data_IF_237529669391
#
_entry.id   IF_237529669391
#
_cell.length_a   1.000
_cell.length_b   1.000
_cell.length_c   1.000
_cell.angle_alpha   90.00
_cell.angle_beta   90.00
_cell.angle_gamma   90.00
#
_symmetry.space_group_name_H-M   'P 1'
#
loop_
_entity.id
_entity.type
_entity.pdbx_description
1 polymer ?
#
# COMPACT_ATOMS: atom_id res chain seq x y z
N UNK A 1 9.63 15.58 9.16
CA UNK A 1 10.25 14.55 9.91
C UNK A 1 9.77 14.40 11.05
N UNK A 2 9.34 13.43 12.02
CA UNK A 2 9.32 13.63 13.21
C UNK A 2 10.40 12.50 13.19
N UNK A 3 11.08 12.46 14.65
CA UNK A 3 12.49 11.88 14.88
C UNK A 3 12.36 10.33 15.03
N UNK A 4 11.47 9.70 15.61
CA UNK A 4 10.97 8.68 15.55
C UNK A 4 10.92 7.84 14.52
N UNK A 5 10.12 8.53 13.79
CA UNK A 5 9.72 7.40 11.98
C UNK A 5 11.48 7.63 11.44
N UNK A 6 12.14 8.22 11.34
CA UNK A 6 13.64 8.62 11.24
C UNK A 6 14.43 7.63 11.76
N UNK A 7 14.61 7.05 12.98
CA UNK A 7 15.49 6.38 13.66
C UNK A 7 14.76 5.60 13.66
N UNK A 8 13.57 5.18 13.30
CA UNK A 8 12.83 3.25 13.32
C UNK A 8 13.61 3.21 12.19
N UNK A 9 13.40 3.49 10.55
CA UNK A 9 13.93 3.27 9.26
C UNK A 9 15.41 3.25 9.31
N UNK A 10 15.94 3.95 10.06
CA UNK A 10 17.67 3.95 10.14
C UNK A 10 18.10 2.98 10.89
N UNK A 11 17.78 2.62 12.22
CA UNK A 11 18.50 1.36 13.00
C UNK A 11 17.40 0.01 13.71
N UNK A 12 16.32 0.14 13.05
CA UNK A 12 15.61 -1.27 13.51
C UNK A 12 15.12 -1.65 12.34
N UNK A 13 15.28 -1.38 11.33
CA UNK A 13 14.70 -2.30 9.74
C UNK A 13 15.93 -2.77 8.73
N UNK A 14 15.60 -3.75 8.58
CA UNK A 14 16.87 -4.41 7.62
C UNK A 14 16.03 -4.21 6.57
N UNK A 15 16.97 -4.04 5.41
CA UNK A 15 16.58 -3.09 4.19
C UNK A 15 17.28 -4.32 3.02
N UNK A 16 16.28 -4.24 2.38
CA UNK A 16 16.58 -4.61 0.56
C UNK A 16 16.79 -4.11 -0.02
N UNK A 17 17.76 -4.48 -1.57
CA UNK A 17 17.79 -3.81 -2.24
C UNK A 17 16.58 -3.09 -3.33
N UNK A 18 16.31 -2.08 -3.36
CA UNK A 18 14.86 -1.03 -3.99
C UNK A 18 14.72 -2.02 -6.01
N UNK A 19 16.14 -2.25 -6.53
CA UNK A 19 16.16 -2.53 -7.35
C UNK A 19 15.76 -4.16 -7.52
N UNK A 20 16.03 -4.93 -6.33
CA UNK A 20 15.81 -6.46 -6.53
C UNK A 20 14.12 -6.49 -5.86
N UNK A 21 13.74 -5.70 -4.98
CA UNK A 21 12.43 -5.77 -5.19
C UNK A 21 11.57 -5.39 -6.02
N UNK A 22 11.94 -4.20 -7.11
CA UNK A 22 11.46 -3.98 -8.14
C UNK A 22 11.15 -4.73 -9.26
N UNK A 23 11.92 -5.60 -9.33
CA UNK A 23 12.30 -6.70 -10.35
C UNK A 23 11.70 -7.75 -9.58
N UNK A 24 11.54 -8.09 -8.55
CA UNK A 24 10.90 -9.43 -7.87
C UNK A 24 9.39 -8.95 -8.19
N UNK A 25 8.83 -7.94 -7.95
CA UNK A 25 7.65 -7.14 -8.08
C UNK A 25 7.11 -7.71 -9.31
N UNK A 26 7.52 -6.95 -10.34
CA UNK A 26 7.13 -6.96 -12.02
C UNK A 26 7.69 -8.15 -12.52
N UNK A 27 8.13 -9.50 -11.97
CA UNK A 27 7.66 -10.50 -12.58
C UNK A 27 7.07 -11.37 -12.03
N UNK A 28 6.81 -10.60 -10.44
CA UNK A 28 5.26 -11.59 -10.32
C UNK A 28 4.34 -10.85 -10.82
N UNK A 29 4.14 -9.80 -10.98
CA UNK A 29 2.70 -8.99 -11.87
C UNK A 29 2.88 -9.51 -13.44
N UNK A 30 4.02 -9.58 -14.29
CA UNK A 30 4.17 -10.50 -14.93
C UNK A 30 3.41 -11.58 -15.20
N UNK A 31 3.87 -12.85 -14.13
CA UNK A 31 3.42 -14.06 -13.74
C UNK A 31 1.67 -14.22 -13.55
N UNK A 32 1.46 -12.98 -13.07
CA UNK A 32 -0.42 -12.97 -12.63
C UNK A 32 -0.85 -12.77 -14.53
N UNK A 33 -0.27 -11.25 -14.93
CA UNK A 33 -0.75 -11.24 -16.52
C UNK A 33 -0.69 -12.30 -17.13
N UNK A 34 0.03 -13.25 -17.27
CA UNK A 34 -0.07 -14.18 -18.42
C UNK A 34 -0.78 -15.46 -17.70
N UNK A 35 -0.89 -15.36 -16.32
CA UNK A 35 -1.69 -16.95 -15.78
C UNK A 35 -3.09 -16.35 -15.53
N UNK A 36 -3.64 -15.72 -15.70
CA UNK A 36 -5.18 -14.50 -15.83
C UNK A 36 -5.96 -14.72 -16.78
N UNK A 37 -6.96 -14.33 -16.83
CA UNK A 37 -8.14 -14.53 -17.88
C UNK A 37 -8.63 -12.80 -18.30
N UNK A 38 -8.49 -12.31 -17.14
CA UNK A 38 -8.84 -10.49 -16.86
C UNK A 38 -8.30 -10.02 -15.99
N UNK A 39 -7.95 -8.52 -16.52
CA UNK A 39 -7.74 -7.24 -15.48
C UNK A 39 -8.16 -7.48 -14.09
N UNK A 40 -9.11 -7.97 -13.84
CA UNK A 40 -9.75 -7.76 -12.79
C UNK A 40 -9.51 -8.86 -11.57
N UNK A 41 -9.10 -10.08 -12.84
CA UNK A 41 -8.89 -11.41 -11.65
C UNK A 41 -7.40 -11.05 -11.50
N UNK A 42 -5.85 -10.22 -12.05
CA UNK A 42 -4.58 -9.67 -11.58
C UNK A 42 -4.68 -8.73 -10.56
N UNK A 43 -5.83 -7.61 -10.53
CA UNK A 43 -6.33 -6.75 -9.69
C UNK A 43 -6.63 -7.71 -7.82
N UNK A 44 -7.44 -8.76 -8.51
CA UNK A 44 -8.06 -9.27 -7.16
C UNK A 44 -7.33 -10.37 -6.22
N UNK A 45 -5.94 -10.90 -7.28
CA UNK A 45 -4.85 -12.04 -6.92
C UNK A 45 -3.82 -11.03 -6.40
N UNK A 46 -3.28 -9.80 -6.84
CA UNK A 46 -2.60 -8.82 -6.18
C UNK A 46 -2.80 -8.45 -5.24
N UNK A 47 -4.33 -8.02 -5.21
CA UNK A 47 -5.10 -7.38 -3.40
C UNK A 47 -4.82 -8.66 -2.76
N UNK A 48 -4.78 -9.83 -3.06
CA UNK A 48 -5.04 -10.75 -2.09
C UNK A 48 -3.59 -11.42 -1.50
N UNK A 49 -2.91 -11.17 -2.47
CA UNK A 49 -0.92 -11.30 -2.10
C UNK A 49 -0.81 -10.19 -0.75
N UNK A 50 -1.13 -8.46 -1.38
CA UNK A 50 -1.29 -7.42 -0.43
C UNK A 50 -1.79 -8.00 0.74
N UNK A 51 -2.68 -8.50 0.59
CA UNK A 51 -3.51 -9.00 2.33
C UNK A 51 -2.76 -9.96 3.19
N UNK A 52 -2.14 -11.16 2.55
CA UNK A 52 -1.09 -11.76 3.08
C UNK A 52 -0.29 -11.28 3.44
N UNK A 53 0.71 -10.07 2.58
CA UNK A 53 1.73 -9.48 2.91
C UNK A 53 1.11 -8.51 4.67
N UNK A 54 -0.05 -7.82 3.93
CA UNK A 54 -0.37 -6.67 5.18
C UNK A 54 -0.44 -7.91 6.83
N UNK A 55 -0.75 -8.94 6.50
CA UNK A 55 -0.85 -9.75 7.90
C UNK A 55 0.27 -10.10 8.13
N UNK A 56 1.32 -10.37 7.73
CA UNK A 56 2.95 -10.69 7.94
C UNK A 56 3.62 -9.37 8.44
N UNK A 57 3.29 -8.70 8.13
CA UNK A 57 3.95 -7.07 8.60
C UNK A 57 3.32 -6.64 9.82
N UNK A 58 2.04 -7.27 10.26
CA UNK A 58 1.17 -6.54 11.32
C UNK A 58 2.18 -7.56 12.32
N UNK A 59 1.87 -8.72 11.81
CA UNK A 59 2.37 -9.42 12.87
C UNK A 59 4.20 -9.80 14.02
N UNK A 60 5.16 -9.07 12.60
CA UNK A 60 6.43 -8.56 13.02
C UNK A 60 6.22 -7.18 13.80
N UNK A 61 4.92 -6.44 13.43
CA UNK A 61 5.04 -4.77 13.85
C UNK A 61 4.25 -4.62 15.39
N UNK A 62 3.10 -5.92 15.50
CA UNK A 62 2.36 -5.85 16.64
C UNK A 62 3.30 -6.16 18.14
N UNK A 63 4.32 -6.97 17.86
CA UNK A 63 5.16 -6.81 19.09
C UNK A 63 6.42 -5.69 19.35
N UNK A 64 6.15 -4.39 18.10
CA UNK A 64 6.75 -3.41 18.13
C UNK A 64 6.02 -2.71 18.72
N UNK A 65 4.81 -1.79 18.32
CA UNK A 65 3.84 -1.35 18.43
C UNK A 65 3.40 -1.34 19.86
N UNK A 66 3.09 -0.09 21.12
CA UNK A 66 2.01 -0.43 21.52
C UNK A 66 0.63 0.19 22.31
N UNK A 67 0.85 1.15 20.85
CA UNK A 67 -0.46 1.86 20.78
C UNK A 67 -0.96 2.14 19.57
N UNK A 68 -2.22 1.67 19.40
CA UNK A 68 -2.93 1.83 17.99
C UNK A 68 -4.26 2.46 17.88
N UNK A 69 -4.53 2.42 16.79
CA UNK A 69 -5.15 3.75 15.97
C UNK A 69 -6.96 3.42 16.76
N UNK A 70 -7.53 4.03 17.57
CA UNK A 70 -8.31 3.74 17.69
C UNK A 70 -9.69 3.92 17.25
N UNK A 71 -9.63 4.95 16.46
CA UNK A 71 -10.75 5.54 15.26
C UNK A 71 -10.27 4.93 13.32
N UNK A 72 -11.08 5.16 12.99
CA UNK A 72 -10.59 4.72 11.65
C UNK A 72 -9.90 5.91 10.98
N UNK A 73 -10.32 7.43 11.02
CA UNK A 73 -9.67 8.46 10.55
C UNK A 73 -7.71 8.49 11.16
N UNK A 74 -7.73 7.49 12.12
CA UNK A 74 -6.29 7.72 13.09
C UNK A 74 -5.39 6.80 12.37
N UNK A 75 -6.27 5.98 11.35
CA UNK A 75 -5.31 4.92 10.53
C UNK A 75 -3.62 6.01 9.69
N UNK A 76 -4.95 6.85 8.86
CA UNK A 76 -3.90 7.88 8.43
C UNK A 76 -2.21 8.51 8.88
N UNK A 77 -2.18 8.38 10.12
CA UNK A 77 -0.71 8.67 10.38
C UNK A 77 -0.19 7.15 11.33
N UNK A 78 -1.21 6.12 10.94
CA UNK A 78 -0.32 4.60 10.95
C UNK A 78 -0.15 4.37 9.87
N UNK A 79 -0.63 4.13 9.36
CA UNK A 79 -0.52 3.65 7.65
C UNK A 79 0.68 4.91 6.76
N UNK A 80 0.72 6.16 7.08
CA UNK A 80 1.67 6.84 6.51
C UNK A 80 3.31 6.36 7.45
N UNK A 81 2.91 6.33 8.89
CA UNK A 81 4.26 6.21 9.08
C UNK A 81 5.15 4.57 8.58
N UNK A 82 3.82 3.79 8.45
CA UNK A 82 4.19 2.57 8.20
C UNK A 82 4.49 2.06 6.72
N UNK A 83 4.01 2.83 6.06
CA UNK A 83 4.77 3.26 4.55
C UNK A 83 6.20 3.91 4.69
N UNK A 84 6.37 4.55 5.70
CA UNK A 84 7.80 5.17 5.57
C UNK A 84 8.77 3.63 5.97
N UNK A 85 8.51 3.00 7.19
CA UNK A 85 9.01 2.31 7.64
C UNK A 85 9.33 0.95 7.10
N UNK A 86 8.62 0.65 6.05
CA UNK A 86 8.66 -0.09 4.95
C UNK A 86 9.24 0.50 3.26
N UNK A 87 8.97 1.75 3.02
CA UNK A 87 9.73 2.31 2.09
C UNK A 87 10.63 2.93 2.01
N UNK A 88 10.74 3.59 3.08
CA UNK A 88 12.28 4.52 3.21
C UNK A 88 11.54 5.63 2.92
N UNK A 89 10.48 6.15 2.37
CA UNK A 89 9.52 7.16 1.98
C UNK A 89 8.59 7.48 2.16
N UNK A 90 7.66 8.70 2.97
CA UNK A 90 6.95 9.26 3.34
C UNK A 90 5.63 9.22 1.99
N UNK A 91 4.29 8.82 1.83
CA UNK A 91 3.35 9.16 0.92
C UNK A 91 3.33 11.26 0.72
N UNK A 92 3.26 11.37 -0.73
CA UNK A 92 2.94 13.12 -0.82
C UNK A 92 2.31 13.42 -0.08
N UNK A 93 0.74 13.07 -0.58
CA UNK A 93 -0.15 13.61 0.58
C UNK A 93 -0.99 12.39 1.10
N UNK A 94 -1.41 12.58 2.57
CA UNK A 94 -2.52 11.83 2.99
C UNK A 94 -4.06 12.84 3.90
N UNK A 95 -5.01 12.73 2.84
CA UNK A 95 -6.18 13.34 3.11
C UNK A 95 -6.97 12.28 3.72
N UNK A 96 -8.16 13.09 4.65
CA UNK A 96 -9.14 12.44 5.69
C UNK A 96 -10.64 13.37 5.52
N UNK A 97 -11.13 12.74 4.74
CA UNK A 97 -12.48 13.15 4.56
C UNK A 97 -13.10 14.01 5.53
N UNK A 98 -14.14 15.08 5.42
CA UNK A 98 -14.56 15.47 6.89
C UNK A 98 -15.29 14.58 7.78
N UNK A 99 -16.25 13.94 6.71
CA UNK A 99 -16.94 12.72 7.74
C UNK A 99 -16.14 11.48 8.12
N UNK A 100 -14.59 11.85 8.09
CA UNK A 100 -13.99 11.02 8.77
C UNK A 100 -13.94 9.28 7.85
N UNK A 101 -14.74 8.93 7.02
CA UNK A 101 -14.88 7.55 6.77
C UNK A 101 -13.99 7.62 5.93
N UNK A 102 -13.01 8.30 4.92
CA UNK A 102 -12.68 8.05 3.32
C UNK A 102 -11.19 8.49 3.83
N UNK A 103 -10.04 7.83 3.63
CA UNK A 103 -8.56 8.35 3.98
C UNK A 103 -8.39 8.24 2.41
N UNK A 104 -7.71 9.08 1.80
CA UNK A 104 -6.82 9.04 0.58
C UNK A 104 -5.36 9.41 0.62
N UNK A 105 -4.47 8.70 0.09
CA UNK A 105 -2.98 8.43 -0.02
C UNK A 105 -2.19 8.17 -0.90
N UNK A 106 -1.81 9.66 -1.47
CA UNK A 106 -0.99 9.99 -2.62
C UNK A 106 0.38 9.65 -2.58
N UNK A 107 1.05 9.11 -3.94
CA UNK A 107 2.48 9.04 -3.73
C UNK A 107 3.10 9.53 -5.16
N UNK A 108 3.24 10.91 -5.16
CA UNK A 108 4.10 11.17 -6.49
C UNK A 108 5.36 10.43 -6.77
N UNK A 109 6.01 9.72 -6.27
CA UNK A 109 6.91 8.98 -6.30
C UNK A 109 7.33 7.64 -5.96
N UNK A 110 5.79 6.74 -6.10
CA UNK A 110 5.95 5.46 -5.86
C UNK A 110 6.81 4.80 -6.11
N UNK A 111 7.79 4.05 -5.28
CA UNK A 111 8.62 3.30 -5.39
C UNK A 111 8.56 1.78 -6.17
N UNK A 112 7.36 1.54 -6.03
CA UNK A 112 6.53 -0.09 -6.52
C UNK A 112 6.90 0.01 -8.05
N UNK A 113 6.23 1.04 -8.74
CA UNK A 113 5.92 1.30 -10.02
C UNK A 113 6.95 2.33 -10.51
N UNK A 114 8.36 2.65 -10.13
CA UNK A 114 8.94 4.15 -10.69
C UNK A 114 9.66 3.33 -11.91
N UNK A 115 9.96 3.48 -12.63
CA UNK A 115 10.03 3.16 -13.90
C UNK A 115 9.43 1.90 -14.85
N UNK A 116 8.40 1.87 -14.44
CA UNK A 116 7.20 1.05 -15.68
C UNK A 116 6.08 1.67 -16.23
N UNK A 117 5.92 1.38 -17.39
CA UNK A 117 4.92 1.36 -18.20
C UNK A 117 3.68 0.54 -18.53
N UNK A 118 2.92 0.79 -19.13
CA UNK A 118 1.99 0.21 -19.46
C UNK A 118 0.83 0.71 -20.43
N UNK A 119 0.76 0.51 -21.56
CA UNK A 119 0.12 1.17 -22.50
C UNK A 119 -1.29 0.01 -22.60
N UNK A 120 -1.18 -0.72 -22.80
CA UNK A 120 -2.46 -1.92 -23.06
C UNK A 120 -3.30 -2.31 -22.07
N UNK A 121 -3.20 -2.22 -21.08
CA UNK A 121 -3.84 -2.83 -19.62
C UNK A 121 -4.54 -2.16 -19.07
N UNK A 122 -6.14 -1.64 -19.61
CA UNK A 122 -7.09 -0.81 -19.22
C UNK A 122 -7.52 -1.22 -17.90
N UNK A 123 -7.88 -0.29 -16.85
CA UNK A 123 -8.25 -0.62 -15.37
C UNK A 123 -7.35 -1.57 -14.62
N UNK A 124 -5.98 -1.96 -14.97
CA UNK A 124 -5.02 -2.74 -14.37
C UNK A 124 -4.86 -1.58 -13.16
N UNK A 125 -4.45 -2.32 -12.37
CA UNK A 125 -4.01 -1.55 -10.55
C UNK A 125 -2.34 -1.97 -10.62
N UNK A 126 -1.70 -1.35 -10.77
CA UNK A 126 -0.47 -2.48 -11.03
C UNK A 126 0.05 -2.22 -9.50
N UNK A 127 -0.04 -1.18 -8.30
CA UNK A 127 0.21 -1.14 -7.48
C UNK A 127 -0.77 -1.43 -6.10
N UNK A 128 -1.92 -2.34 -6.56
CA UNK A 128 -3.03 -2.86 -5.58
C UNK A 128 -2.86 -3.47 -4.78
N UNK A 129 -1.66 -3.99 -4.56
CA UNK A 129 -0.03 -4.56 -3.21
C UNK A 129 -0.98 -3.85 -1.89
N UNK A 130 -0.67 -2.59 -2.22
CA UNK A 130 -0.94 -1.85 -0.93
C UNK A 130 -2.04 -1.87 -0.68
N UNK A 131 -3.43 -2.06 -1.27
CA UNK A 131 -4.82 -1.67 -1.55
C UNK A 131 -4.91 -3.12 -0.23
N UNK A 132 -4.23 -4.22 -0.40
CA UNK A 132 -4.53 -5.21 -0.12
C UNK A 132 -3.71 -5.03 1.70
N UNK A 133 -2.59 -4.82 1.63
CA UNK A 133 -2.55 -4.36 2.74
C UNK A 133 -3.06 -3.81 3.87
N UNK A 134 -3.20 -2.55 3.28
CA UNK A 134 -4.40 -1.73 3.73
C UNK A 134 -5.85 -2.29 4.48
N UNK A 135 -6.22 -3.70 3.98
CA UNK A 135 -7.31 -4.50 3.96
C UNK A 135 -7.00 -5.35 5.26
N UNK A 136 -5.91 -5.72 5.81
CA UNK A 136 -5.15 -6.32 6.35
C UNK A 136 -5.39 -5.87 7.68
N UNK A 137 -4.87 -4.41 7.73
CA UNK A 137 -4.68 -3.42 8.52
C UNK A 137 -6.46 -3.27 9.33
N UNK A 138 -7.04 -3.09 8.85
CA UNK A 138 -7.93 -2.39 8.91
C UNK A 138 -9.22 -4.14 9.03
N UNK A 139 -8.80 -5.16 8.82
CA UNK A 139 -9.68 -6.22 9.07
C UNK A 139 -9.06 -6.72 10.88
N UNK A 140 -7.84 -6.77 10.84
CA UNK A 140 -7.32 -7.22 12.11
C UNK A 140 -7.28 -6.20 13.29
N UNK A 141 -7.43 -4.96 12.59
CA UNK A 141 -8.16 -4.02 13.79
C UNK A 141 -9.56 -3.89 14.15
N UNK A 142 -10.59 -4.78 13.24
CA UNK A 142 -11.86 -4.78 13.65
C UNK A 142 -12.87 -3.83 12.83
N UNK A 143 -12.13 -3.14 11.69
CA UNK A 143 -12.99 -2.56 10.62
C UNK A 143 -13.16 -2.64 9.92
N UNK A 144 -14.55 -2.73 9.12
CA UNK A 144 -14.92 -3.18 8.06
C UNK A 144 -14.70 -2.05 7.29
N UNK A 145 -13.80 -2.01 6.28
CA UNK A 145 -13.17 -1.01 5.26
C UNK A 145 -13.01 -1.59 4.07
N UNK A 146 -13.22 -1.21 2.86
CA UNK A 146 -12.73 -1.76 1.43
C UNK A 146 -11.48 -0.60 0.69
N UNK A 147 -10.50 -0.87 0.66
CA UNK A 147 -9.47 -0.34 -0.18
C UNK A 147 -9.06 -0.54 -1.87
N UNK A 148 -8.74 0.50 -2.30
CA UNK A 148 -8.83 -0.04 -3.92
C UNK A 148 -7.54 1.50 -4.64
N UNK A 149 -6.99 0.64 -5.38
CA UNK A 149 -5.96 1.82 -6.34
C UNK A 149 -6.75 2.74 -7.67
N UNK A 150 -6.88 4.25 -6.88
CA UNK A 150 -7.66 4.79 -8.33
C UNK A 150 -6.98 5.56 -8.88
N UNK A 151 -5.87 5.56 -9.14
CA UNK A 151 -4.70 6.16 -10.45
C UNK A 151 -2.96 5.23 -9.74
N UNK A 152 -2.65 5.28 -10.93
CA UNK A 152 -1.21 4.62 -10.87
C UNK A 152 -0.44 5.07 -12.10
N UNK A 153 0.84 5.74 -11.82
CA UNK A 153 1.69 6.23 -12.46
C UNK A 153 2.69 5.30 -14.10
N UNK A 154 2.28 3.93 -13.55
CA UNK A 154 2.24 2.77 -14.22
C UNK A 154 1.77 3.04 -15.44
N UNK A 155 0.45 3.25 -15.69
CA UNK A 155 -0.62 3.60 -16.29
C UNK A 155 -0.74 4.78 -17.40
N UNK A 156 0.38 6.04 -16.72
CA UNK A 156 0.55 6.88 -17.03
C UNK A 156 -0.58 8.14 -16.64
N UNK A 157 -1.22 8.13 -15.43
CA UNK A 157 -1.06 8.71 -14.18
C UNK A 157 -0.50 9.68 -13.40
N UNK A 158 -0.64 11.19 -13.16
CA UNK A 158 0.47 11.98 -12.33
C UNK A 158 1.13 11.07 -10.88
N UNK A 159 0.05 10.47 -10.49
CA UNK A 159 0.23 10.10 -9.23
C UNK A 159 -0.19 8.21 -8.66
N UNK A 160 0.42 7.67 -7.87
CA UNK A 160 -0.80 6.71 -7.80
C UNK A 160 -1.04 6.91 -6.38
N UNK A 161 -2.41 6.95 -6.23
CA UNK A 161 -3.52 7.10 -5.56
C UNK A 161 -4.27 5.85 -4.57
N UNK A 162 -4.34 5.41 -3.62
CA UNK A 162 -4.97 4.61 -3.17
C UNK A 162 -6.24 5.13 -2.19
N UNK A 163 -7.22 4.75 -1.58
CA UNK A 163 -8.28 5.11 -1.13
C UNK A 163 -8.90 4.27 -0.45
N UNK A 164 -9.08 4.47 1.28
CA UNK A 164 -9.55 3.33 1.78
C UNK A 164 -10.52 4.20 2.82
N UNK A 165 -11.62 3.10 2.44
CA UNK A 165 -13.40 3.84 2.86
C UNK A 165 -13.92 2.90 4.20
N UNK A 166 -14.21 3.38 4.62
CA UNK A 166 -14.91 2.66 5.82
C UNK A 166 -16.64 2.82 5.63
N UNK A 167 -16.73 1.14 5.28
CA UNK A 167 -18.08 0.40 5.00
C UNK A 167 -18.70 0.51 6.31
N UNK A 168 -20.04 0.77 6.44
CA UNK A 168 -21.29 0.83 7.44
C UNK A 168 -20.67 0.25 8.27
#
# INVERSE_FOLDING_TARGET
MGVKGKLGWQLKTDKVSKVLFQASYRELMNLLMSTSVSVDEINTKMKDIGFRVGETLLMDYADRIREHAADFHQFSRTLQLAYKVNSGQEFTSVEVSNDKRTIKFTDEKCPICQGVVITDMPGLQYCVLISGVFDAVMKLRGFSADSYQESCRALGDDACTWTLRLLT
#
